data_IF_349393588992
#
_entry.id   IF_349393588992
#
_cell.length_a   1.000
_cell.length_b   1.000
_cell.length_c   1.000
_cell.angle_alpha   90.00
_cell.angle_beta   90.00
_cell.angle_gamma   90.00
#
_symmetry.space_group_name_H-M   'P 1'
#
loop_
_entity.id
_entity.type
_entity.pdbx_description
1 polymer ?
#
# COMPACT_ATOMS: atom_id res chain seq x y z
N UNK A 1 10.05 -7.65 30.63
CA UNK A 1 8.56 -7.80 29.94
C UNK A 1 8.61 -6.20 29.39
N UNK A 2 9.18 -5.95 27.91
CA UNK A 2 8.69 -4.72 27.23
C UNK A 2 7.50 -5.05 26.62
N UNK A 3 6.71 -4.51 26.22
CA UNK A 3 5.84 -4.58 25.38
C UNK A 3 6.27 -4.12 23.88
N UNK A 4 5.57 -5.09 22.99
CA UNK A 4 6.32 -5.02 21.55
C UNK A 4 5.43 -3.23 21.20
N UNK A 5 6.91 -2.76 20.31
CA UNK A 5 6.84 -1.61 19.81
C UNK A 5 6.16 -1.38 18.52
N UNK A 6 5.31 -0.51 18.30
CA UNK A 6 3.89 0.14 17.29
C UNK A 6 4.91 0.07 15.56
N UNK A 7 4.33 -0.32 15.11
CA UNK A 7 5.21 -1.10 13.54
C UNK A 7 4.97 0.30 13.04
N UNK A 8 6.88 0.47 12.97
CA UNK A 8 7.16 1.27 11.92
C UNK A 8 7.40 1.15 10.64
N UNK A 9 6.69 1.86 10.15
CA UNK A 9 7.18 1.74 8.83
C UNK A 9 8.29 3.14 7.90
N UNK A 10 8.86 2.56 6.77
CA UNK A 10 9.68 2.78 6.58
C UNK A 10 9.51 3.43 5.11
N UNK A 11 9.70 4.65 5.34
CA UNK A 11 9.28 5.36 3.63
C UNK A 11 10.95 5.79 3.20
N UNK A 12 10.61 5.64 1.52
CA UNK A 12 12.02 5.73 1.16
C UNK A 12 11.39 6.82 -0.03
N UNK A 13 12.30 7.78 -0.34
CA UNK A 13 12.53 8.71 -1.15
C UNK A 13 13.79 9.23 -1.88
N UNK A 14 13.23 9.49 -3.18
CA UNK A 14 14.37 9.94 -4.17
C UNK A 14 13.89 11.55 -4.74
N UNK A 15 15.26 12.50 -4.11
CA UNK A 15 14.89 13.53 -5.16
C UNK A 15 15.31 13.43 -6.72
N UNK A 16 14.50 14.53 -7.24
CA UNK A 16 14.07 14.20 -8.62
C UNK A 16 15.37 14.55 -9.38
N UNK A 17 15.54 13.74 -10.60
CA UNK A 17 16.72 13.93 -11.76
C UNK A 17 16.95 12.67 -12.61
N UNK A 18 16.48 12.47 -13.54
CA UNK A 18 16.99 11.81 -15.17
C UNK A 18 17.24 10.33 -14.46
N UNK A 19 16.33 9.42 -15.41
CA UNK A 19 16.24 8.19 -15.97
C UNK A 19 17.10 7.78 -16.44
N UNK A 20 18.67 6.87 -15.79
CA UNK A 20 19.61 6.20 -16.89
C UNK A 20 20.15 5.15 -15.68
N UNK A 21 20.72 3.98 -16.16
CA UNK A 21 20.30 2.45 -15.57
C UNK A 21 21.24 2.25 -14.29
N UNK A 22 20.75 1.57 -13.76
CA UNK A 22 21.52 1.35 -12.03
C UNK A 22 22.60 0.93 -11.59
N UNK A 23 23.31 1.71 -10.89
CA UNK A 23 24.68 1.33 -9.78
C UNK A 23 24.30 1.64 -8.62
N UNK A 24 25.44 0.87 -7.72
CA UNK A 24 24.84 0.23 -6.57
C UNK A 24 24.76 1.60 -5.19
N UNK A 25 24.63 2.45 -5.35
CA UNK A 25 24.20 3.79 -3.77
C UNK A 25 22.96 3.81 -4.60
N UNK A 26 21.82 3.07 -3.99
CA UNK A 26 20.53 3.61 -3.45
C UNK A 26 20.74 4.56 -2.40
N UNK A 27 20.83 5.81 -2.54
CA UNK A 27 20.54 7.11 -1.51
C UNK A 27 19.10 6.95 -1.08
N UNK A 28 18.82 5.83 -0.26
CA UNK A 28 17.38 5.57 0.18
C UNK A 28 17.29 6.25 1.83
N UNK A 29 16.71 7.48 1.65
CA UNK A 29 16.30 8.44 3.10
C UNK A 29 15.52 7.59 3.99
N UNK A 30 15.52 6.50 4.87
CA UNK A 30 14.61 6.30 5.89
C UNK A 30 13.60 7.16 6.75
N UNK A 31 12.69 7.01 6.43
CA UNK A 31 11.99 8.23 7.35
C UNK A 31 10.54 7.38 8.50
N UNK A 32 11.24 7.45 9.41
CA UNK A 32 9.99 6.76 10.39
C UNK A 32 8.75 7.81 11.05
N UNK A 33 7.21 7.35 10.77
CA UNK A 33 6.38 8.05 10.75
C UNK A 33 5.12 6.62 10.83
N UNK A 34 4.00 7.22 10.87
CA UNK A 34 2.95 6.58 11.14
C UNK A 34 1.78 7.28 9.87
N UNK A 35 1.59 6.43 8.94
CA UNK A 35 0.85 6.53 7.82
C UNK A 35 -0.36 7.04 8.11
N UNK A 36 -1.28 7.07 9.41
CA UNK A 36 -2.21 7.33 10.07
C UNK A 36 -2.02 8.91 10.72
N UNK A 37 -0.92 9.38 10.86
CA UNK A 37 -1.02 10.97 11.40
C UNK A 37 -0.60 11.41 9.95
N UNK A 38 -1.07 12.51 10.19
CA UNK A 38 -1.43 13.44 9.01
C UNK A 38 0.16 14.28 9.02
N UNK A 39 0.22 15.12 10.11
CA UNK A 39 1.49 15.35 10.18
C UNK A 39 3.17 14.75 9.75
N UNK A 40 2.82 13.29 10.06
CA UNK A 40 4.60 12.67 9.46
C UNK A 40 4.10 12.57 7.94
N UNK A 41 2.95 12.50 7.29
CA UNK A 41 2.50 12.43 5.98
C UNK A 41 2.80 13.71 5.65
N UNK A 42 2.69 14.65 5.37
CA UNK A 42 2.68 15.91 5.31
C UNK A 42 4.22 16.66 5.76
N UNK A 43 5.26 15.90 6.67
CA UNK A 43 6.41 16.57 6.69
C UNK A 43 7.40 15.50 5.76
N UNK A 44 6.71 14.46 5.14
CA UNK A 44 7.79 13.55 4.59
C UNK A 44 7.25 13.96 3.01
N UNK A 45 6.01 14.51 2.72
CA UNK A 45 5.64 15.21 1.24
C UNK A 45 6.12 16.22 0.90
N UNK A 46 5.88 17.53 2.16
CA UNK A 46 6.92 18.33 1.99
C UNK A 46 8.35 18.64 1.82
N UNK A 47 8.90 18.10 2.82
CA UNK A 47 10.48 18.25 3.31
C UNK A 47 11.25 17.72 2.09
N UNK A 48 10.92 16.12 1.24
CA UNK A 48 10.77 15.86 0.69
C UNK A 48 10.79 16.17 -1.25
N UNK A 49 9.90 16.72 -1.40
CA UNK A 49 9.38 17.52 -2.42
C UNK A 49 9.06 16.08 -3.47
N UNK A 50 7.88 15.38 -2.67
CA UNK A 50 7.66 14.21 -3.40
C UNK A 50 6.76 14.44 -4.42
N UNK A 51 7.31 14.00 -5.84
CA UNK A 51 6.21 13.58 -7.11
C UNK A 51 5.37 12.52 -6.95
N UNK A 52 6.30 11.47 -7.01
CA UNK A 52 5.49 9.85 -7.16
C UNK A 52 5.40 9.04 -5.57
N UNK A 53 4.46 8.81 -5.75
CA UNK A 53 4.22 7.33 -4.33
C UNK A 53 3.93 6.38 -4.52
N UNK A 54 4.30 5.40 -4.70
CA UNK A 54 4.21 3.69 -4.32
C UNK A 54 3.40 3.22 -2.99
N UNK A 55 2.56 2.58 -2.78
CA UNK A 55 2.28 2.98 -1.75
C UNK A 55 1.44 1.13 -1.61
N UNK A 56 2.94 0.28 -0.97
CA UNK A 56 2.36 -1.11 -1.16
C UNK A 56 1.87 -1.31 0.58
N UNK A 57 1.86 -0.56 1.78
CA UNK A 57 1.29 -1.00 2.92
C UNK A 57 0.09 -1.08 3.12
N UNK A 58 0.12 -2.73 3.54
CA UNK A 58 -1.13 -3.09 4.27
C UNK A 58 0.30 -3.98 5.25
N UNK A 59 -0.90 -4.56 6.35
CA UNK A 59 0.01 -5.05 7.64
C UNK A 59 -0.55 -6.52 6.80
N UNK A 60 0.61 -7.15 6.87
CA UNK A 60 0.19 -8.64 6.10
C UNK A 60 -0.06 -9.99 6.54
N UNK A 61 0.48 -9.55 8.06
CA UNK A 61 0.53 -11.00 8.98
C UNK A 61 -0.87 -11.54 9.03
N UNK A 62 -1.30 -12.52 8.48
CA UNK A 62 -2.39 -12.70 9.10
C UNK A 62 -3.03 -13.86 10.32
N UNK A 63 -1.32 -13.64 11.33
CA UNK A 63 -1.86 -14.45 12.24
C UNK A 63 -2.95 -13.77 13.24
N UNK A 64 -1.90 -12.13 13.19
CA UNK A 64 -2.46 -11.07 13.51
C UNK A 64 -3.93 -10.79 13.67
N UNK A 65 -4.50 -11.08 12.69
CA UNK A 65 -6.03 -10.29 11.54
C UNK A 65 -6.74 -11.44 12.38
N UNK A 66 -6.66 -12.56 12.95
CA UNK A 66 -7.70 -13.31 13.93
C UNK A 66 -7.88 -12.61 15.36
N UNK A 67 -6.88 -11.84 15.46
CA UNK A 67 -6.62 -11.26 16.90
C UNK A 67 -6.26 -9.95 17.12
N UNK A 68 -6.81 -8.96 16.15
CA UNK A 68 -7.02 -7.20 15.99
C UNK A 68 -7.25 -7.34 14.77
N UNK A 69 -8.41 -7.59 14.34
CA UNK A 69 -8.67 -7.05 12.73
C UNK A 69 -8.92 -5.45 12.85
N UNK A 70 -9.59 -4.61 13.48
CA UNK A 70 -9.29 -3.57 13.94
C UNK A 70 -8.36 -2.74 13.22
N UNK A 71 -6.89 -3.12 13.95
CA UNK A 71 -5.97 -2.82 13.41
C UNK A 71 -5.70 -2.17 12.37
N UNK A 72 -6.32 -3.16 11.17
CA UNK A 72 -6.30 -3.43 9.78
C UNK A 72 -6.53 -2.19 9.02
N UNK A 73 -8.00 -2.08 9.87
CA UNK A 73 -8.30 -1.02 9.30
C UNK A 73 -8.04 0.20 9.49
N UNK A 74 -7.37 0.56 10.87
CA UNK A 74 -7.05 1.20 10.80
C UNK A 74 -5.67 1.75 9.73
N UNK A 75 -4.07 0.54 9.92
CA UNK A 75 -3.29 1.18 9.06
C UNK A 75 -3.76 1.38 7.32
N UNK A 76 -4.73 0.24 7.43
CA UNK A 76 -4.22 0.34 5.56
C UNK A 76 -6.01 1.26 5.33
N UNK A 77 -7.22 1.47 5.47
CA UNK A 77 -8.26 2.17 5.54
C UNK A 77 -8.08 3.76 5.93
N UNK A 78 -7.66 4.07 6.95
CA UNK A 78 -7.57 4.83 7.66
C UNK A 78 -5.95 5.64 6.98
N UNK A 79 -5.04 5.20 7.07
CA UNK A 79 -3.91 5.26 6.39
C UNK A 79 -3.71 5.64 5.18
N UNK A 80 -4.63 4.75 4.39
CA UNK A 80 -4.28 5.34 2.88
C UNK A 80 -5.05 6.57 2.60
N UNK A 81 -6.55 6.49 3.66
CA UNK A 81 -7.22 7.95 3.54
C UNK A 81 -6.81 9.16 3.68
N UNK A 82 -5.73 9.03 4.96
CA UNK A 82 -4.78 10.16 5.56
C UNK A 82 -3.73 10.72 4.20
N UNK A 83 -2.64 9.39 3.54
CA UNK A 83 -2.03 10.12 2.34
C UNK A 83 -2.81 10.49 1.33
N UNK A 84 -4.13 10.20 1.17
CA UNK A 84 -4.70 10.47 -0.02
C UNK A 84 -4.90 11.76 -0.04
N UNK A 85 -5.59 12.13 1.29
CA UNK A 85 -6.40 13.64 1.86
C UNK A 85 -4.99 14.73 1.50
N UNK A 86 -3.87 14.26 2.55
CA UNK A 86 -2.56 15.11 2.91
C UNK A 86 -2.09 15.04 1.30
N UNK A 87 -2.06 14.43 0.38
CA UNK A 87 -1.21 14.36 -1.02
C UNK A 87 -2.39 15.22 -2.36
N UNK A 88 -3.66 15.65 -1.75
CA UNK A 88 -4.83 16.12 -2.42
C UNK A 88 -4.54 17.54 -1.95
N UNK A 89 -4.36 17.55 -0.76
CA UNK A 89 -4.45 19.02 -0.04
C UNK A 89 -2.84 19.76 -0.55
N UNK A 90 -1.84 18.97 -0.57
CA UNK A 90 -0.26 19.16 -1.36
C UNK A 90 -0.84 19.98 -2.66
N UNK A 91 -1.17 18.65 -3.29
CA UNK A 91 -1.56 19.18 -4.81
C UNK A 91 0.19 18.80 -5.48
N UNK A 92 0.59 18.05 -5.06
CA UNK A 92 2.36 17.69 -5.65
C UNK A 92 2.78 16.65 -5.89
N UNK A 93 1.46 15.88 -6.26
CA UNK A 93 1.57 14.34 -6.33
C UNK A 93 0.99 13.94 -7.86
N UNK A 94 2.30 13.77 -8.97
CA UNK A 94 2.39 13.63 -10.31
C UNK A 94 1.94 11.64 -10.51
N UNK A 95 1.61 11.13 -9.80
CA UNK A 95 1.16 9.95 -9.92
C UNK A 95 1.34 9.07 -8.10
N UNK A 96 0.21 8.47 -7.99
CA UNK A 96 0.09 7.23 -7.42
C UNK A 96 -0.65 6.14 -7.33
N UNK A 97 0.17 5.20 -7.14
CA UNK A 97 0.34 3.98 -7.27
C UNK A 97 0.35 3.13 -6.42
N UNK A 98 -1.17 2.36 -6.11
CA UNK A 98 -1.55 1.39 -4.84
C UNK A 98 -1.14 0.08 -5.47
N UNK A 99 -0.49 -0.83 -4.60
CA UNK A 99 -0.05 -1.99 -4.73
C UNK A 99 -0.87 -2.84 -4.17
N UNK A 100 -2.36 -3.69 -4.58
CA UNK A 100 -3.75 -4.67 -4.06
C UNK A 100 -3.38 -6.14 -4.47
N UNK A 101 -3.80 -6.86 -4.36
CA UNK A 101 -3.74 -8.29 -4.85
C UNK A 101 -4.66 -8.84 -5.41
N UNK A 102 -4.58 -9.98 -6.09
CA UNK A 102 -5.47 -10.65 -6.94
C UNK A 102 -6.59 -11.36 -6.30
N UNK A 103 -5.96 -11.75 -4.74
CA UNK A 103 -7.44 -12.25 -4.07
C UNK A 103 -8.59 -10.85 -3.82
N UNK A 104 -8.21 -10.07 -4.07
CA UNK A 104 -9.45 -9.36 -4.22
C UNK A 104 -10.69 -9.66 -4.26
N UNK A 105 -10.96 -10.83 -5.66
CA UNK A 105 -11.62 -10.93 -6.81
C UNK A 105 -12.32 -12.39 -5.85
N UNK A 106 -11.76 -12.70 -5.05
CA UNK A 106 -12.43 -13.96 -4.31
C UNK A 106 -12.02 -15.23 -4.90
N UNK A 107 -12.40 -16.29 -4.28
CA UNK A 107 -12.13 -18.11 -5.32
C UNK A 107 -11.97 -17.85 -6.61
N UNK A 108 -11.10 -18.29 -6.93
CA UNK A 108 -11.19 -19.21 -8.42
C UNK A 108 -11.75 -20.24 -8.40
N UNK A 109 -13.37 -20.15 -8.96
CA UNK A 109 -14.09 -21.79 -8.81
C UNK A 109 -13.29 -23.06 -9.23
N UNK A 110 -13.02 -23.69 -8.69
CA UNK A 110 -12.22 -25.21 -9.04
C UNK A 110 -12.21 -25.96 -10.13
N UNK A 111 -13.57 -25.89 -10.96
CA UNK A 111 -14.00 -26.62 -11.86
C UNK A 111 -14.00 -25.62 -13.33
N UNK A 112 -13.91 -24.37 -13.50
CA UNK A 112 -13.17 -23.89 -14.55
C UNK A 112 -12.41 -22.71 -14.22
N UNK A 113 -10.99 -22.45 -14.01
CA UNK A 113 -10.45 -21.80 -13.37
C UNK A 113 -10.25 -20.54 -14.44
N UNK A 114 -10.67 -19.42 -14.55
CA UNK A 114 -10.74 -18.38 -15.56
C UNK A 114 -9.50 -17.31 -15.32
N UNK A 115 -8.96 -16.66 -16.20
CA UNK A 115 -8.26 -15.47 -15.70
C UNK A 115 -9.17 -14.15 -14.98
N UNK A 116 -8.54 -13.44 -13.78
CA UNK A 116 -9.54 -12.79 -13.33
C UNK A 116 -9.15 -11.41 -14.00
N UNK A 117 -10.08 -10.74 -14.54
CA UNK A 117 -10.17 -9.03 -15.44
C UNK A 117 -10.70 -8.28 -14.42
N UNK A 118 -9.83 -6.50 -14.55
CA UNK A 118 -9.95 -5.43 -14.00
C UNK A 118 -11.31 -4.98 -13.28
N UNK A 119 -12.50 -5.64 -14.71
CA UNK A 119 -13.66 -5.84 -14.53
C UNK A 119 -14.84 -6.34 -13.51
N UNK A 120 -13.84 -7.43 -13.42
CA UNK A 120 -14.75 -8.02 -12.43
C UNK A 120 -14.80 -7.21 -10.95
N UNK A 121 -15.86 -8.10 -10.16
CA UNK A 121 -16.99 -6.93 -8.94
C UNK A 121 -16.20 -8.01 -7.86
N UNK A 122 -15.66 -7.31 -6.90
CA UNK A 122 -14.78 -7.49 -5.78
C UNK A 122 -15.59 -8.50 -4.96
N UNK A 123 -14.52 -9.71 -4.25
CA UNK A 123 -15.40 -10.68 -3.69
C UNK A 123 -14.10 -11.03 -2.41
N UNK A 124 -14.04 -10.17 -1.73
CA UNK A 124 -13.33 -10.97 -0.52
C UNK A 124 -13.78 -11.52 0.27
N UNK A 125 -12.79 -12.45 0.81
CA UNK A 125 -13.29 -13.33 1.41
C UNK A 125 -12.82 -14.06 2.95
N UNK A 126 -12.23 -12.58 3.30
CA UNK A 126 -11.51 -13.11 4.37
C UNK A 126 -11.24 -11.22 5.07
N UNK A 127 -11.06 -10.63 6.28
CA UNK A 127 -10.88 -9.00 6.95
C UNK A 127 -9.70 -8.34 6.15
N UNK A 128 -9.12 -8.73 5.55
CA UNK A 128 -7.58 -8.13 5.48
C UNK A 128 -7.84 -7.60 3.41
N UNK A 129 -8.53 -9.12 2.73
CA UNK A 129 -8.97 -9.20 1.57
C UNK A 129 -9.91 -7.96 1.51
N UNK A 130 -10.85 -7.49 2.53
CA UNK A 130 -11.89 -6.52 3.19
C UNK A 130 -11.35 -5.19 2.86
N UNK A 131 -10.62 -5.08 3.27
CA UNK A 131 -9.68 -3.90 4.07
C UNK A 131 -8.83 -3.41 2.35
N UNK A 132 -8.07 -4.03 2.16
CA UNK A 132 -7.39 -3.93 0.14
C UNK A 132 -9.35 -3.47 -0.41
N UNK A 133 -9.83 -4.48 -0.66
CA UNK A 133 -11.23 -4.02 -1.37
C UNK A 133 -11.78 -2.88 -1.00
N UNK A 134 -12.14 -2.31 -0.34
CA UNK A 134 -12.15 -0.97 0.70
C UNK A 134 -11.65 0.01 0.13
N UNK A 135 -9.95 -0.34 0.48
CA UNK A 135 -9.02 0.77 -0.21
C UNK A 135 -9.17 1.11 -1.81
N UNK A 136 -9.42 0.23 -2.59
CA UNK A 136 -9.56 0.41 -3.80
C UNK A 136 -10.75 1.12 -3.71
N UNK A 137 -11.67 0.96 -3.43
CA UNK A 137 -12.94 1.75 -3.98
C UNK A 137 -12.85 3.14 -3.16
N UNK A 138 -11.88 3.76 -2.13
CA UNK A 138 -12.02 4.58 -1.59
C UNK A 138 -11.01 5.28 -2.72
N UNK A 139 -9.78 4.97 -3.28
CA UNK A 139 -9.14 5.49 -4.46
C UNK A 139 -9.55 5.84 -5.63
N UNK A 140 -10.54 4.68 -6.41
CA UNK A 140 -11.26 5.22 -7.47
C UNK A 140 -12.41 6.29 -7.18
N UNK A 141 -13.01 6.48 -5.90
CA UNK A 141 -13.82 7.49 -5.43
C UNK A 141 -13.00 8.85 -5.30
N UNK A 142 -11.73 8.61 -4.34
CA UNK A 142 -10.51 10.16 -5.05
C UNK A 142 -9.71 10.70 -6.55
N UNK A 143 -10.11 9.39 -7.16
CA UNK A 143 -9.41 9.56 -8.38
C UNK A 143 -10.82 10.19 -9.47
N UNK A 144 -12.28 9.76 -9.23
CA UNK A 144 -13.14 10.57 -9.71
C UNK A 144 -13.65 11.56 -9.49
N UNK A 145 -13.67 11.71 -8.17
CA UNK A 145 -13.98 13.16 -7.43
C UNK A 145 -13.27 14.57 -7.39
N UNK A 146 -12.09 14.11 -7.44
CA UNK A 146 -10.74 14.95 -7.37
C UNK A 146 -10.10 14.98 -8.53
N UNK A 147 -10.19 14.41 -9.43
CA UNK A 147 -9.38 13.74 -10.31
C UNK A 147 -7.96 13.88 -10.77
N UNK A 148 -7.64 13.16 -9.00
CA UNK A 148 -5.77 12.75 -8.53
C UNK A 148 -5.53 11.52 -9.52
N UNK A 149 -4.41 11.89 -9.71
CA UNK A 149 -3.60 11.02 -10.68
C UNK A 149 -3.20 9.29 -10.10
N UNK A 150 -4.30 9.03 -9.81
CA UNK A 150 -3.98 7.22 -8.97
C UNK A 150 -4.32 6.20 -9.74
N UNK A 151 -3.65 5.29 -10.11
CA UNK A 151 -3.30 4.09 -10.21
C UNK A 151 -3.84 2.46 -9.30
N UNK A 152 -4.31 1.59 -9.37
CA UNK A 152 -4.49 0.52 -8.90
C UNK A 152 -3.60 -0.39 -9.55
N UNK A 153 -2.95 -1.53 -9.03
CA UNK A 153 -1.98 -2.37 -9.67
C UNK A 153 -2.45 -3.86 -8.69
N UNK A 154 -2.90 -4.65 -9.33
CA UNK A 154 -3.51 -5.88 -8.15
C UNK A 154 -2.45 -6.81 -9.06
N UNK A 155 -1.52 -7.06 -8.10
CA UNK A 155 -0.76 -8.24 -7.91
C UNK A 155 -1.10 -9.85 -7.85
N UNK A 156 -0.56 -10.56 -8.52
CA UNK A 156 -0.49 -12.37 -7.80
C UNK A 156 0.74 -12.28 -7.00
N UNK A 157 0.38 -13.21 -5.95
CA UNK A 157 1.53 -13.89 -4.92
C UNK A 157 3.01 -13.65 -5.65
N UNK A 158 4.00 -12.53 -4.85
CA UNK A 158 5.41 -12.47 -4.91
C UNK A 158 6.16 -12.98 -4.56
N UNK A 159 7.02 -13.47 -5.09
CA UNK A 159 8.23 -14.68 -4.41
C UNK A 159 9.35 -13.99 -4.65
N UNK A 160 10.27 -14.31 -3.61
CA UNK A 160 11.53 -13.55 -3.61
C UNK A 160 12.73 -13.64 -2.77
N UNK A 161 13.65 -13.30 -3.18
CA UNK A 161 14.86 -13.08 -1.63
C UNK A 161 14.37 -11.56 -1.30
N UNK A 162 14.43 -11.84 0.44
CA UNK A 162 14.04 -11.10 1.38
C UNK A 162 12.38 -11.22 1.87
N UNK A 163 11.91 -12.11 1.67
CA UNK A 163 10.39 -12.10 1.93
C UNK A 163 10.67 -12.84 3.49
N UNK A 164 9.43 -12.17 4.62
CA UNK A 164 9.49 -12.79 5.54
C UNK A 164 9.30 -14.20 5.92
N UNK A 165 9.62 -15.50 6.61
CA UNK A 165 9.93 -16.79 6.21
C UNK A 165 8.44 -16.87 7.74
N UNK A 166 7.19 -16.18 7.35
CA UNK A 166 5.65 -16.42 7.77
C UNK A 166 4.83 -17.01 6.88
N UNK A 167 5.34 -17.11 5.52
CA UNK A 167 4.22 -17.71 4.66
C UNK A 167 4.73 -18.22 3.44
N UNK A 168 3.91 -19.66 3.48
CA UNK A 168 4.53 -20.20 2.34
C UNK A 168 4.51 -20.22 1.14
N UNK A 169 3.60 -18.93 0.88
CA UNK A 169 3.56 -18.26 -0.58
C UNK A 169 3.30 -17.00 -1.05
N UNK A 170 2.67 -16.29 0.16
CA UNK A 170 2.22 -14.56 0.07
C UNK A 170 2.70 -13.65 1.08
N UNK A 171 3.45 -12.74 0.81
CA UNK A 171 3.78 -11.75 1.94
C UNK A 171 3.61 -10.39 1.32
N UNK A 172 2.35 -9.48 1.08
CA UNK A 172 2.45 -7.99 0.99
C UNK A 172 3.10 -7.58 1.71
N UNK A 173 3.98 -6.74 0.72
CA UNK A 173 5.17 -6.17 1.20
C UNK A 173 4.58 -4.62 1.64
N UNK A 174 5.02 -4.74 3.31
CA UNK A 174 4.90 -3.13 4.29
C UNK A 174 5.77 -2.63 3.28
N UNK A 175 6.01 -1.84 2.68
CA UNK A 175 7.17 -0.69 2.01
C UNK A 175 5.85 0.56 1.37
N UNK A 176 6.74 1.50 1.95
CA UNK A 176 5.71 2.60 0.92
C UNK A 176 7.23 3.41 0.51
N UNK A 177 7.37 3.17 -0.85
CA UNK A 177 8.14 3.61 -1.78
C UNK A 177 7.84 5.49 -2.44
N UNK A 178 8.43 6.00 -1.68
CA UNK A 178 8.44 8.00 -2.74
C UNK A 178 8.76 8.25 -3.67
#
# INVERSE_FOLDING_TARGET
MRPPAAGSFGICCRPTATVTPWPASIISNFIKGDVCAPKDVENALRNYRIDYIVYFAARSHVDILLHDPLSFTQTTIIGTQVLLEVSRKLGSIRRFIHVSTDEVYGENGAQNPTAFTEEQSLHPINPYLASKAATEMIIQAYRKSFHMPLIIVRCNNMFGPHQYPESRYSSTLSLVVL
#
